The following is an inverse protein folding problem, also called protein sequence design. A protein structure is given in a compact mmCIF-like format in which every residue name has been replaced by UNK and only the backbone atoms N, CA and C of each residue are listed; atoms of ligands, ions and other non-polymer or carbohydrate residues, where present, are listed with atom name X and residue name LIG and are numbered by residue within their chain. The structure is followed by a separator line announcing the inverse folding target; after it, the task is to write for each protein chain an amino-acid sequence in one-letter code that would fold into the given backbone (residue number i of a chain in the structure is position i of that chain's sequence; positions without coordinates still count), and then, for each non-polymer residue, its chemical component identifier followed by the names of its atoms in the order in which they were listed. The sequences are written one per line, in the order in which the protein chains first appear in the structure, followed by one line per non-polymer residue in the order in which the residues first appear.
data_IF_122716952434
#
_entry.id   IF_122716952434
#
_cell.length_a   1.000
_cell.length_b   1.000
_cell.length_c   1.000
_cell.angle_alpha   90.00
_cell.angle_beta   90.00
_cell.angle_gamma   90.00
#
_symmetry.space_group_name_H-M   'P 1'
#
loop_
_entity.id
_entity.type
_entity.pdbx_description
1 polymer ?
#
# COMPACT_ATOMS: atom_id res chain seq x y z
N UNK A 1 20.59 -1.74 -3.03
CA UNK A 1 19.34 -1.81 -2.72
C UNK A 1 18.93 -0.40 -3.06
N UNK A 2 17.81 -0.50 -3.86
CA UNK A 2 17.51 0.78 -4.81
C UNK A 2 15.99 0.35 -4.24
N UNK A 3 15.01 1.67 -4.42
CA UNK A 3 14.00 2.01 -4.20
C UNK A 3 13.07 0.81 -4.89
N UNK A 4 13.63 0.98 -6.67
CA UNK A 4 13.00 0.18 -7.37
C UNK A 4 13.08 -1.16 -7.10
N UNK A 5 13.87 -2.02 -6.90
CA UNK A 5 13.83 -3.52 -6.23
C UNK A 5 13.36 -3.64 -4.58
N UNK A 6 13.27 -3.17 -3.88
CA UNK A 6 12.20 -3.15 -2.29
C UNK A 6 10.86 -3.20 -3.01
N UNK A 7 10.39 -1.80 -3.63
CA UNK A 7 8.79 -1.82 -3.89
C UNK A 7 8.18 -2.91 -5.03
N UNK A 8 9.27 -3.42 -5.82
CA UNK A 8 9.08 -4.45 -6.64
C UNK A 8 8.71 -5.70 -6.19
N UNK A 9 10.07 -5.87 -4.83
CA UNK A 9 9.59 -7.27 -4.18
C UNK A 9 8.45 -7.57 -3.46
N UNK A 10 8.59 -6.25 -2.80
CA UNK A 10 6.82 -6.06 -1.90
C UNK A 10 5.39 -6.44 -2.97
N UNK A 11 5.44 -5.63 -3.89
CA UNK A 11 4.30 -6.06 -4.83
C UNK A 11 4.65 -7.24 -5.52
N UNK A 12 5.24 -7.45 -5.57
CA UNK A 12 5.32 -9.66 -6.12
C UNK A 12 4.44 -10.30 -4.89
N UNK A 13 5.26 -10.23 -3.79
CA UNK A 13 4.93 -10.49 -2.57
C UNK A 13 3.27 -10.57 -2.46
N UNK A 14 2.93 -9.53 -2.79
CA UNK A 14 1.71 -9.14 -2.32
C UNK A 14 0.63 -9.74 -3.70
N UNK A 15 0.69 -9.44 -4.81
CA UNK A 15 0.50 -9.96 -6.06
C UNK A 15 0.43 -11.70 -6.04
N UNK A 16 1.34 -12.72 -5.17
CA UNK A 16 1.13 -13.53 -5.13
C UNK A 16 0.11 -14.55 -4.12
N UNK A 17 -0.02 -13.22 -3.23
CA UNK A 17 -0.83 -13.34 -2.20
C UNK A 17 -2.16 -13.33 -2.34
N UNK A 18 -2.70 -12.36 -3.02
CA UNK A 18 -3.90 -11.89 -3.91
C UNK A 18 -4.57 -12.70 -4.81
N UNK A 19 -3.45 -13.09 -6.09
CA UNK A 19 -4.08 -14.47 -6.84
C UNK A 19 -4.49 -15.69 -5.85
N UNK A 20 -3.80 -16.07 -5.35
CA UNK A 20 -4.21 -16.92 -4.24
C UNK A 20 -5.30 -16.87 -3.13
N UNK A 21 -5.70 -15.46 -3.09
CA UNK A 21 -7.32 -15.28 -2.97
C UNK A 21 -8.13 -14.91 -3.80
N UNK A 22 -7.82 -15.38 -4.90
CA UNK A 22 -8.54 -15.07 -5.83
C UNK A 22 -8.52 -13.91 -6.44
N UNK A 23 -7.60 -12.55 -6.20
CA UNK A 23 -8.26 -11.45 -6.53
C UNK A 23 -7.16 -11.28 -8.08
N UNK A 24 -7.80 -10.64 -9.17
CA UNK A 24 -7.17 -9.98 -10.46
C UNK A 24 -5.55 -9.16 -10.31
N UNK A 25 -4.71 -8.92 -9.99
CA UNK A 25 -3.53 -8.42 -9.98
C UNK A 25 -2.52 -7.79 -11.10
N UNK A 26 -2.93 -6.77 -11.45
CA UNK A 26 -2.12 -6.16 -12.86
C UNK A 26 -0.68 -5.20 -11.81
N UNK A 27 0.41 -5.44 -12.13
CA UNK A 27 1.42 -4.75 -11.77
C UNK A 27 1.57 -4.08 -13.01
N UNK A 28 1.73 -2.54 -12.66
CA UNK A 28 2.72 -1.38 -13.32
C UNK A 28 3.54 -1.66 -14.14
N UNK A 29 4.69 -2.58 -13.94
CA UNK A 29 5.97 -2.23 -14.14
C UNK A 29 6.37 -3.85 -14.02
N UNK A 30 7.79 -4.05 -14.46
CA UNK A 30 8.12 -5.75 -14.51
C UNK A 30 9.77 -5.18 -13.88
N UNK A 31 10.74 -6.55 -14.13
CA UNK A 31 11.84 -6.20 -13.63
C UNK A 31 12.69 -5.38 -14.20
N UNK A 32 11.95 -5.44 -15.62
CA UNK A 32 13.15 -3.98 -16.75
C UNK A 32 12.71 -3.18 -17.36
N UNK A 33 11.92 -2.89 -16.75
CA UNK A 33 10.52 -1.84 -17.45
C UNK A 33 10.08 -0.86 -16.05
N UNK A 34 10.47 0.36 -16.20
CA UNK A 34 9.47 1.24 -14.91
C UNK A 34 9.12 2.23 -16.01
N UNK A 35 7.91 2.03 -15.96
CA UNK A 35 7.19 3.21 -16.71
C UNK A 35 7.36 4.72 -15.81
N UNK A 36 6.37 5.76 -17.07
CA UNK A 36 6.16 7.21 -16.60
C UNK A 36 5.14 6.97 -15.52
N UNK A 37 5.38 8.21 -15.10
CA UNK A 37 3.77 8.15 -14.35
C UNK A 37 2.43 8.66 -15.14
N UNK A 38 2.30 9.15 -16.43
CA UNK A 38 1.34 9.07 -17.20
C UNK A 38 0.99 8.00 -18.14
N UNK A 39 2.29 6.93 -17.82
CA UNK A 39 1.70 5.57 -18.71
C UNK A 39 1.28 4.71 -17.75
N UNK A 40 1.72 4.67 -15.90
CA UNK A 40 1.18 4.25 -15.15
C UNK A 40 -0.52 4.48 -14.97
N UNK A 41 -0.65 5.89 -15.02
CA UNK A 41 -2.20 6.16 -15.07
C UNK A 41 -2.78 5.82 -16.49
N UNK A 42 -2.61 5.74 -17.29
CA UNK A 42 -3.21 5.19 -18.86
C UNK A 42 -3.55 3.96 -18.68
N UNK A 43 -2.61 2.92 -18.29
CA UNK A 43 -2.68 1.40 -18.19
C UNK A 43 -3.35 1.00 -16.46
N UNK A 44 -3.74 2.15 -15.63
CA UNK A 44 -4.53 1.99 -14.60
C UNK A 44 -5.99 2.21 -14.93
N UNK A 45 -6.14 3.32 -16.01
CA UNK A 45 -7.29 3.49 -16.11
C UNK A 45 -7.97 2.42 -17.37
N UNK A 46 -7.24 2.02 -18.21
CA UNK A 46 -7.49 1.08 -18.74
C UNK A 46 -8.00 -0.45 -18.82
N UNK A 47 -7.36 -0.49 -17.06
CA UNK A 47 -7.85 -1.95 -16.95
C UNK A 47 -9.19 -1.88 -15.87
N UNK A 48 -9.41 -0.65 -15.69
CA UNK A 48 -11.09 -0.77 -14.68
C UNK A 48 -10.50 -1.11 -13.71
N UNK A 49 -9.45 -1.32 -12.69
CA UNK A 49 -9.17 -1.85 -11.17
C UNK A 49 -10.22 -1.09 -10.13
N UNK A 50 -10.58 -1.74 -8.97
CA UNK A 50 -11.66 -1.41 -8.22
C UNK A 50 -10.29 -1.01 -7.22
N UNK A 51 -9.11 -0.90 -7.08
CA UNK A 51 -8.01 0.00 -6.13
C UNK A 51 -6.96 -0.04 -6.89
N UNK A 52 -6.41 0.94 -6.91
CA UNK A 52 -4.55 1.12 -7.39
C UNK A 52 -3.64 1.61 -5.97
N UNK A 53 -2.46 1.04 -5.63
CA UNK A 53 -1.70 0.99 -4.71
C UNK A 53 -0.21 1.63 -5.20
N UNK A 54 0.27 2.65 -5.74
CA UNK A 54 1.61 3.55 -5.43
C UNK A 54 2.00 2.99 -4.60
N UNK A 55 3.56 2.17 -4.70
CA UNK A 55 4.22 1.93 -3.39
C UNK A 55 5.39 2.74 -3.78
N UNK A 56 6.02 3.39 -2.95
CA UNK A 56 7.41 4.29 -2.85
C UNK A 56 8.37 4.02 -1.70
N UNK A 57 9.61 4.19 -1.48
CA UNK A 57 10.43 4.52 -0.71
C UNK A 57 10.94 6.26 -0.56
N UNK A 58 10.46 6.97 0.44
CA UNK A 58 10.86 8.03 0.22
C UNK A 58 12.40 8.39 0.34
N UNK A 59 13.07 9.63 0.22
CA UNK A 59 14.14 9.94 0.65
C UNK A 59 14.21 12.20 1.07
N UNK A 60 15.01 11.85 1.81
CA UNK A 60 15.24 13.35 2.77
C UNK A 60 16.71 13.25 2.43
N UNK A 61 16.76 14.86 3.00
CA UNK A 61 17.99 15.91 3.01
C UNK A 61 18.73 15.33 4.57
N UNK A 62 18.51 14.81 5.51
CA UNK A 62 18.53 14.36 6.48
C UNK A 62 18.06 13.21 6.66
N UNK A 63 18.71 11.96 7.82
CA UNK A 63 18.65 10.87 8.13
C UNK A 63 17.71 10.89 9.22
N UNK A 64 17.03 11.87 9.93
CA UNK A 64 16.36 11.81 10.34
C UNK A 64 14.65 11.84 10.38
N UNK A 65 14.34 11.63 9.10
CA UNK A 65 13.00 11.53 8.64
C UNK A 65 13.30 9.93 8.38
N UNK A 66 12.09 9.72 9.03
CA UNK A 66 11.45 7.77 9.12
C UNK A 66 10.09 7.51 9.14
N UNK A 67 9.65 6.27 8.83
CA UNK A 67 8.56 5.93 9.12
C UNK A 67 7.66 5.50 7.95
N UNK A 68 6.50 5.62 7.83
CA UNK A 68 5.89 5.06 6.71
C UNK A 68 4.25 6.29 6.91
N UNK A 69 3.92 6.69 5.57
CA UNK A 69 3.16 7.79 5.44
C UNK A 69 2.19 7.00 4.29
N UNK A 70 1.21 7.57 4.42
CA UNK A 70 -0.14 6.90 3.02
C UNK A 70 -1.03 8.63 2.96
N UNK A 71 -0.85 8.72 1.60
CA UNK A 71 -1.02 9.37 0.94
C UNK A 71 -2.47 8.89 0.13
N UNK A 72 -3.60 10.37 -0.29
CA UNK A 72 -4.75 9.73 -0.54
C UNK A 72 -5.35 10.99 -1.51
N UNK A 73 -6.85 10.88 -2.28
CA UNK A 73 -6.90 12.37 -3.34
C UNK A 73 -7.82 12.82 -1.90
N UNK A 74 -6.95 14.62 -1.86
CA UNK A 74 -8.06 15.13 -1.18
C UNK A 74 -7.26 16.32 -1.06
N UNK A 75 -8.26 17.61 -0.74
CA UNK A 75 -7.81 19.09 -0.18
C UNK A 75 -8.28 19.39 1.67
N UNK A 76 -7.58 19.54 1.89
CA UNK A 76 -8.03 20.21 3.25
C UNK A 76 -8.93 21.56 3.17
N UNK A 77 -8.67 22.08 2.49
CA UNK A 77 -8.90 23.50 1.97
C UNK A 77 -10.36 23.59 1.85
N UNK A 78 -10.76 22.60 0.45
CA UNK A 78 -11.90 22.20 -0.16
C UNK A 78 -12.96 21.61 0.54
N UNK A 79 -12.72 20.51 1.25
CA UNK A 79 -13.11 19.49 2.11
C UNK A 79 -13.83 18.27 0.69
N UNK A 80 -12.95 18.39 -0.08
CA UNK A 80 -13.20 17.44 -1.33
C UNK A 80 -12.12 16.35 -1.01
N UNK A 81 -12.13 15.27 -0.79
CA UNK A 81 -11.56 13.69 -0.65
C UNK A 81 -11.77 12.64 -1.08
N UNK A 82 -11.49 11.87 -1.80
CA UNK A 82 -11.89 10.29 -1.48
C UNK A 82 -11.56 9.52 0.01
N UNK A 83 -13.79 8.91 0.10
CA UNK A 83 -13.27 8.81 0.64
C UNK A 83 -13.37 7.20 1.09
N UNK A 84 -13.30 6.34 0.20
CA UNK A 84 -12.68 5.05 -0.14
C UNK A 84 -11.30 5.23 -0.02
N UNK A 85 -10.38 6.00 -0.40
CA UNK A 85 -8.57 6.45 -0.76
C UNK A 85 -8.49 6.33 1.24
N UNK A 86 -8.99 7.45 1.60
CA UNK A 86 -8.93 7.84 3.03
C UNK A 86 -8.94 6.62 4.02
N UNK A 87 -10.40 5.71 3.75
CA UNK A 87 -10.35 4.77 4.95
C UNK A 87 -9.52 3.53 4.36
N UNK A 88 -8.62 3.47 2.92
CA UNK A 88 -8.22 2.52 2.64
C UNK A 88 -6.35 2.74 3.53
N UNK A 89 -6.34 4.46 3.23
CA UNK A 89 -4.90 4.23 3.97
C UNK A 89 -4.97 4.57 5.36
N UNK A 90 -5.81 4.79 5.82
CA UNK A 90 -5.72 4.35 7.67
C UNK A 90 -5.89 2.98 8.06
N UNK A 91 -6.20 2.10 6.72
CA UNK A 91 -6.20 0.70 7.37
C UNK A 91 -4.26 0.25 7.13
N UNK A 92 -4.19 0.60 5.43
CA UNK A 92 -2.75 0.84 5.48
C UNK A 92 -1.99 1.08 6.64
N UNK A 93 -1.98 2.09 7.23
CA UNK A 93 -1.32 2.59 7.99
C UNK A 93 -1.52 2.03 9.72
N UNK A 94 -2.69 1.61 10.29
CA UNK A 94 -3.00 0.83 11.21
C UNK A 94 -2.20 -0.83 11.04
N UNK A 95 -2.69 -1.06 10.14
CA UNK A 95 -1.88 -2.34 9.70
C UNK A 95 -0.25 -2.77 9.72
N UNK A 96 -0.09 -2.14 8.98
CA UNK A 96 1.87 -1.46 8.77
C UNK A 96 2.40 -1.15 10.59
N UNK A 97 1.70 -0.11 11.15
CA UNK A 97 2.68 0.41 12.46
C UNK A 97 2.48 -0.93 13.63
N UNK A 98 0.84 -2.00 12.92
CA UNK A 98 0.75 -2.50 14.48
C UNK A 98 1.75 -4.18 14.29
N UNK A 99 2.33 -4.31 13.08
CA UNK A 99 2.99 -5.22 12.72
C UNK A 99 4.64 -5.07 12.84
N UNK A 100 4.92 -3.67 12.64
CA UNK A 100 6.68 -3.18 12.13
C UNK A 100 6.90 -2.17 13.67
N UNK A 101 8.19 -1.95 13.55
CA UNK A 101 8.29 -1.12 14.04
C UNK A 101 8.43 0.57 13.48
N UNK A 102 8.43 0.33 12.36
CA UNK A 102 8.27 1.76 11.80
C UNK A 102 7.83 2.97 12.20
N UNK A 103 7.80 4.35 12.05
CA UNK A 103 6.88 5.46 12.94
C UNK A 103 5.72 5.68 11.92
N UNK A 104 4.63 5.77 12.82
CA UNK A 104 3.41 5.90 12.03
C UNK A 104 3.87 7.61 11.88
N UNK A 105 3.89 7.89 10.32
CA UNK A 105 3.76 9.31 9.94
C UNK A 105 2.41 9.78 9.45
N UNK A 106 1.64 8.75 9.58
CA UNK A 106 -0.03 9.12 9.23
C UNK A 106 -0.67 9.04 8.00
N UNK A 107 -1.91 9.83 7.39
CA UNK A 107 -2.83 9.76 6.11
C UNK A 107 -2.50 11.15 6.09
N UNK A 108 -2.20 11.61 4.49
CA UNK A 108 -2.53 12.82 4.21
C UNK A 108 -2.72 12.69 2.79
N UNK A 109 -3.96 14.17 3.06
CA UNK A 109 -4.43 14.68 1.65
C UNK A 109 -3.51 15.03 0.80
N UNK A 110 -3.49 14.94 -0.65
CA UNK A 110 -2.67 15.17 -1.69
C UNK A 110 -3.57 15.35 -2.91
N UNK A 111 -3.26 16.58 -3.86
CA UNK A 111 -3.89 16.56 -4.74
C UNK A 111 -3.27 16.03 -6.16
N UNK A 112 -2.25 15.16 -5.98
CA UNK A 112 -1.02 14.74 -7.08
C UNK A 112 -1.43 13.70 -7.97
N UNK A 113 -1.42 14.46 -9.14
CA UNK A 113 -1.61 13.98 -11.06
C UNK A 113 -2.23 12.32 -10.75
N UNK A 114 -1.05 10.91 -9.94
CA UNK A 114 -1.39 10.17 -10.02
C UNK A 114 -2.78 9.70 -9.02
N UNK A 115 -3.05 10.61 -7.91
CA UNK A 115 -4.26 10.37 -7.08
C UNK A 115 -5.46 10.77 -7.23
N UNK A 116 -5.34 11.90 -8.67
CA UNK A 116 -6.41 12.93 -9.24
C UNK A 116 -6.98 12.50 -9.94
N UNK A 117 -6.15 11.84 -11.57
CA UNK A 117 -6.46 11.68 -12.70
C UNK A 117 -6.29 9.91 -12.70
N UNK A 118 -6.22 9.38 -11.94
CA UNK A 118 -6.94 7.73 -11.81
C UNK A 118 -8.36 7.65 -11.54
N UNK A 119 -9.08 7.38 -12.03
CA UNK A 119 -10.55 6.80 -11.84
C UNK A 119 -10.81 6.19 -10.39
N UNK A 120 -10.16 4.93 -10.77
CA UNK A 120 -10.47 4.43 -9.23
C UNK A 120 -9.52 4.52 -7.99
N UNK A 121 -10.51 4.52 -6.93
CA UNK A 121 -9.89 4.84 -5.96
C UNK A 121 -8.47 4.19 -5.64
N UNK A 122 -7.44 5.67 -5.57
CA UNK A 122 -5.98 5.35 -5.34
C UNK A 122 -5.35 5.82 -4.13
N UNK A 123 -4.51 4.91 -3.67
CA UNK A 123 -3.89 5.53 -1.99
C UNK A 123 -1.79 5.66 -2.78
N UNK A 124 -1.14 6.15 -2.53
CA UNK A 124 0.16 6.40 -2.53
C UNK A 124 0.67 6.07 -0.73
N UNK A 125 2.01 4.34 -0.96
CA UNK A 125 2.52 4.65 0.42
C UNK A 125 4.06 5.03 0.17
N UNK A 126 4.46 5.36 1.03
CA UNK A 126 5.86 5.71 1.05
C UNK A 126 5.98 4.65 2.36
N UNK A 127 6.92 3.83 2.13
CA UNK A 127 6.98 2.72 2.87
C UNK A 127 8.25 2.51 4.22
N UNK A 128 8.65 3.82 3.97
CA UNK A 128 10.02 3.67 4.92
C UNK A 128 10.93 5.42 4.29
N UNK A 129 12.00 5.54 4.66
CA UNK A 129 12.30 6.47 4.32
C UNK A 129 14.08 5.76 4.21
N UNK A 130 14.88 5.52 2.76
CA UNK A 130 16.17 4.94 2.43
C UNK A 130 17.28 5.86 3.55
N UNK A 131 16.93 7.02 3.10
CA UNK A 131 17.86 8.00 4.01
C UNK A 131 17.99 7.74 5.01
N UNK A 132 17.30 7.18 5.87
CA UNK A 132 17.28 6.81 7.35
C UNK A 132 17.47 5.55 7.77
N UNK A 133 19.05 5.13 8.35
CA UNK A 133 19.59 4.04 8.44
C UNK A 133 18.77 3.27 8.96
N UNK A 134 17.46 3.21 10.13
CA UNK A 134 16.83 2.24 10.29
C UNK A 134 15.83 1.80 9.64
N UNK A 135 15.01 2.55 8.92
CA UNK A 135 14.12 2.13 7.77
C UNK A 135 14.51 1.34 6.88
N UNK A 136 16.19 2.07 6.34
CA UNK A 136 17.06 0.92 5.17
C UNK A 136 17.54 -0.12 5.75
N UNK A 137 17.46 -0.29 7.02
CA UNK A 137 18.11 -1.89 7.55
C UNK A 137 17.06 -2.77 7.17
N UNK A 138 15.54 -2.23 7.96
CA UNK A 138 14.42 -2.70 7.65
C UNK A 138 13.81 -3.27 6.39
N UNK A 139 13.65 -2.11 5.29
CA UNK A 139 13.76 -2.38 4.04
C UNK A 139 14.99 -3.63 3.15
N UNK A 140 16.21 -3.77 4.01
CA UNK A 140 16.89 -4.59 3.46
C UNK A 140 16.33 -5.94 3.79
N UNK A 141 16.03 -6.15 5.03
CA UNK A 141 15.37 -7.54 5.10
C UNK A 141 14.27 -8.14 4.16
N UNK A 142 14.42 -9.62 3.88
CA UNK A 142 13.36 -9.43 3.15
C UNK A 142 12.59 -10.05 4.11
N UNK A 143 12.35 -10.63 5.02
CA UNK A 143 11.46 -11.13 6.50
C UNK A 143 10.42 -9.46 6.31
N UNK A 144 11.12 -8.78 6.69
CA UNK A 144 10.77 -7.66 7.05
C UNK A 144 9.80 -6.93 5.87
N UNK A 145 10.11 -7.00 4.75
CA UNK A 145 9.35 -6.73 3.35
C UNK A 145 7.90 -7.80 3.57
N UNK A 146 8.52 -9.00 3.77
CA UNK A 146 7.01 -10.12 3.61
C UNK A 146 6.01 -9.57 4.99
N UNK A 147 6.19 -8.59 6.08
CA UNK A 147 5.47 -8.58 6.80
C UNK A 147 4.90 -7.01 6.31
N UNK A 148 5.52 -6.21 5.84
CA UNK A 148 4.97 -5.23 5.25
C UNK A 148 3.33 -5.71 3.72
N UNK A 149 4.23 -7.02 3.26
CA UNK A 149 3.30 -7.19 1.95
C UNK A 149 1.89 -8.23 3.08
N UNK A 150 2.31 -8.70 4.18
CA UNK A 150 1.09 -9.38 4.79
C UNK A 150 0.27 -8.18 5.35
N UNK A 151 0.86 -6.62 5.89
CA UNK A 151 -0.47 -5.91 6.00
C UNK A 151 -0.79 -5.33 4.94
N UNK A 152 -0.63 -5.27 4.24
CA UNK A 152 -1.07 -4.63 2.74
C UNK A 152 -2.43 -5.22 2.30
N UNK A 153 -1.93 -6.81 2.13
CA UNK A 153 -3.18 -8.10 1.90
C UNK A 153 -4.05 -7.65 2.91
N UNK A 154 -3.88 -7.51 3.98
CA UNK A 154 -4.78 -7.81 4.98
C UNK A 154 -5.74 -6.08 5.47
N UNK A 155 -5.14 -5.16 4.93
CA UNK A 155 -5.32 -4.06 4.91
C UNK A 155 -6.40 -3.89 3.48
N UNK A 156 -6.05 -4.44 2.45
CA UNK A 156 -7.12 -4.51 1.31
C UNK A 156 -8.18 -5.51 1.77
N UNK A 157 -8.09 -6.51 2.36
CA UNK A 157 -9.06 -7.64 2.57
C UNK A 157 -10.36 -6.42 3.52
N UNK A 158 -9.83 -5.87 4.79
CA UNK A 158 -10.53 -4.99 5.74
C UNK A 158 -11.37 -4.04 4.79
N UNK A 159 -10.59 -3.57 4.19
CA UNK A 159 -11.53 -2.37 2.81
C UNK A 159 -12.55 -2.87 2.32
N UNK A 160 -12.77 -4.35 2.01
CA UNK A 160 -13.46 -4.71 1.11
C UNK A 160 -14.66 -6.10 1.89
N UNK A 161 -14.01 -6.51 3.02
CA UNK A 161 -15.04 -7.28 4.01
C UNK A 161 -15.66 -6.22 5.11
N UNK A 162 -17.13 -7.01 5.10
CA UNK A 162 -18.33 -6.14 6.11
C UNK A 162 -17.33 -6.26 7.27
N UNK A 163 -18.22 -4.74 7.96
CA UNK A 163 -17.47 -4.46 9.16
C UNK A 163 -18.07 -5.67 10.66
N UNK A 164 -19.05 -6.07 10.04
CA UNK A 164 -19.09 -7.19 11.00
C UNK A 164 -18.16 -8.15 10.81
N UNK A 165 -17.22 -8.70 10.68
CA UNK A 165 -16.34 -9.12 10.52
C UNK A 165 -14.96 -8.81 10.81
N UNK A 166 -15.28 -7.53 11.74
CA UNK A 166 -13.97 -6.99 11.61
C UNK A 166 -13.17 -7.61 12.51
N UNK A 167 -12.12 -8.57 12.98
CA UNK A 167 -11.66 -8.94 14.18
C UNK A 167 -10.48 -7.88 14.36
N UNK A 168 -10.11 -7.81 15.50
CA UNK A 168 -9.18 -6.90 16.08
C UNK A 168 -8.07 -6.58 15.43
N UNK A 169 -7.60 -5.07 14.98
CA UNK A 169 -6.16 -5.04 14.55
C UNK A 169 -5.35 -5.54 14.81
N UNK A 170 -4.47 -6.19 13.72
CA UNK A 170 -3.17 -6.73 14.54
C UNK A 170 -3.67 -8.67 15.14
N UNK A 171 -4.97 -8.95 14.86
CA UNK A 171 -4.84 -10.34 15.49
C UNK A 171 -5.28 -11.14 14.16
N UNK A 172 -5.87 -10.69 12.76
CA UNK A 172 -5.70 -11.75 11.69
C UNK A 172 -4.68 -11.77 11.31
N UNK A 173 -4.67 -13.69 10.97
CA UNK A 173 -3.10 -13.73 10.38
C UNK A 173 -4.52 -14.18 8.78
N UNK A 174 -3.32 -14.37 7.60
CA UNK A 174 -3.63 -14.44 6.56
C UNK A 174 -4.31 -16.43 6.15
N UNK A 175 -3.98 -17.07 7.72
CA UNK A 175 -4.95 -18.70 7.61
C UNK A 175 -5.99 -18.34 8.19
N UNK A 176 -6.95 -16.96 8.90
CA UNK A 176 -7.79 -16.98 9.62
C UNK A 176 -8.98 -16.75 8.39
N UNK A 177 -8.25 -16.30 7.50
CA UNK A 177 -9.15 -15.74 5.99
C UNK A 177 -9.65 -16.74 5.84
N UNK A 178 -8.80 -17.62 5.28
CA UNK A 178 -9.35 -19.14 4.85
C UNK A 178 -10.16 -19.45 5.09
N UNK A 179 -10.64 -19.17 6.78
CA UNK A 179 -11.74 -20.30 7.12
C UNK A 179 -13.11 -19.14 7.05
N UNK A 180 -13.00 -17.75 7.20
CA UNK A 180 -13.70 -17.03 6.74
C UNK A 180 -14.89 -17.10 5.60
N UNK A 181 -13.51 -17.08 4.78
CA UNK A 181 -14.68 -16.92 3.49
C UNK A 181 -14.26 -18.16 2.28
N UNK A 182 -15.20 -19.12 2.23
CA UNK A 182 -15.75 -19.18 0.73
C UNK A 182 -17.06 -20.25 0.79
N UNK A 183 -17.71 -20.19 1.52
CA UNK A 183 -19.24 -20.72 0.90
C UNK A 183 -19.29 -20.74 -0.21
N UNK A 184 -19.46 -21.64 -1.27
CA UNK A 184 -20.25 -21.96 -2.40
C UNK A 184 -21.16 -20.73 -2.96
#
# INVERSE_FOLDING_TARGET
MTEAEIVFDVAQRIEGRLIALGVNVFLTRNETRSPLEPERINFANGVASDLVISMHVDSYKNEKAQGVATYFYGSDQHGVHSVVGERFATLVQREICARTDLSNCRTHAKTWDMLRLIKAPTVRIDLGYISNPHDAERLGDPQFRDLIAEALVIAIQRLYLSAEDDAKTGTLRIEDLRRAGIRR
#
